data_IF_148417108969
#
_entry.id   IF_148417108969
#
_cell.length_a   1.000
_cell.length_b   1.000
_cell.length_c   1.000
_cell.angle_alpha   90.00
_cell.angle_beta   90.00
_cell.angle_gamma   90.00
#
_symmetry.space_group_name_H-M   'P 1'
#
loop_
_entity.id
_entity.type
_entity.pdbx_description
1 polymer ?
#
# COMPACT_ATOMS: atom_id res chain seq x y z
N UNK A 1 44.87 16.63 -42.92
CA UNK A 1 44.75 15.75 -44.32
C UNK A 1 45.46 14.42 -43.15
N UNK A 2 44.43 13.15 -43.70
CA UNK A 2 43.31 12.87 -43.95
C UNK A 2 42.81 11.47 -43.03
N UNK A 3 41.83 11.35 -43.11
CA UNK A 3 41.29 10.23 -43.52
C UNK A 3 39.96 10.06 -43.42
N UNK A 4 38.68 9.68 -44.02
CA UNK A 4 37.87 8.93 -43.98
C UNK A 4 37.77 7.90 -43.94
N UNK A 5 36.37 7.15 -42.96
CA UNK A 5 35.72 5.79 -43.64
C UNK A 5 34.43 5.58 -42.23
N UNK A 6 33.67 5.90 -43.20
CA UNK A 6 32.03 4.93 -43.15
C UNK A 6 32.28 3.98 -42.57
N UNK A 7 31.34 3.40 -41.85
CA UNK A 7 30.50 1.92 -42.25
C UNK A 7 29.24 1.55 -41.40
N UNK A 8 28.00 1.56 -42.29
CA UNK A 8 27.06 1.22 -41.72
C UNK A 8 27.00 -0.16 -41.54
N UNK A 9 26.24 -0.63 -40.18
CA UNK A 9 25.90 -2.10 -40.25
C UNK A 9 24.36 -2.17 -39.76
N UNK A 10 24.25 -2.88 -40.97
CA UNK A 10 22.66 -3.39 -40.44
C UNK A 10 21.96 -4.49 -39.37
N UNK A 11 20.84 -4.04 -38.93
CA UNK A 11 20.60 -4.37 -37.80
C UNK A 11 19.88 -6.00 -38.46
N UNK A 12 19.67 -7.03 -38.14
CA UNK A 12 19.27 -8.41 -38.26
C UNK A 12 18.54 -8.83 -37.32
N UNK A 13 17.44 -9.34 -37.13
CA UNK A 13 16.57 -9.72 -36.01
C UNK A 13 16.94 -11.22 -36.65
N UNK A 14 17.53 -11.71 -35.27
CA UNK A 14 17.61 -13.22 -35.03
C UNK A 14 16.10 -13.71 -34.54
N UNK A 15 15.48 -14.56 -35.33
CA UNK A 15 14.83 -15.26 -34.64
C UNK A 15 15.03 -16.46 -34.37
N UNK A 16 14.89 -17.07 -33.41
CA UNK A 16 15.65 -18.32 -32.45
C UNK A 16 14.01 -19.19 -32.76
N UNK A 17 14.37 -20.23 -33.35
CA UNK A 17 13.63 -21.48 -33.93
C UNK A 17 13.86 -22.99 -33.19
N UNK A 18 13.45 -23.04 -31.90
CA UNK A 18 13.38 -24.05 -31.18
C UNK A 18 12.88 -25.41 -31.64
N UNK A 19 13.93 -26.57 -32.97
CA UNK A 19 13.77 -27.24 -33.64
C UNK A 19 13.69 -28.68 -32.27
N UNK A 20 12.61 -29.58 -31.68
CA UNK A 20 13.17 -30.61 -30.73
C UNK A 20 12.47 -31.80 -31.67
N UNK A 21 13.38 -32.24 -31.93
CA UNK A 21 13.26 -34.10 -32.48
C UNK A 21 13.27 -34.60 -31.83
N UNK A 22 11.96 -35.57 -31.64
CA UNK A 22 12.36 -36.92 -30.68
C UNK A 22 12.21 -37.96 -32.07
N UNK A 23 13.13 -38.32 -31.86
CA UNK A 23 13.26 -40.16 -33.19
C UNK A 23 12.95 -41.20 -32.42
N UNK A 24 11.68 -42.18 -32.56
CA UNK A 24 11.73 -43.16 -32.10
C UNK A 24 10.28 -43.95 -33.35
N UNK A 25 11.45 -44.95 -33.67
CA UNK A 25 10.86 -45.17 -34.94
C UNK A 25 9.82 -46.30 -34.80
N UNK A 26 9.08 -46.98 -35.67
CA UNK A 26 8.40 -48.50 -36.32
C UNK A 26 7.66 -47.86 -37.11
N UNK A 27 8.06 -48.82 -38.14
CA UNK A 27 7.28 -48.75 -39.61
C UNK A 27 5.93 -49.91 -39.37
N UNK A 28 4.43 -49.11 -39.77
CA UNK A 28 3.75 -50.12 -40.30
C UNK A 28 2.55 -49.23 -41.38
N UNK A 29 2.62 -49.69 -42.67
CA UNK A 29 2.18 -49.40 -43.81
C UNK A 29 0.56 -49.57 -43.79
N UNK A 30 -0.16 -48.55 -43.52
CA UNK A 30 -1.38 -48.74 -44.05
C UNK A 30 -2.33 -47.62 -44.60
N UNK A 31 -2.59 -48.22 -45.93
CA UNK A 31 -3.59 -46.91 -46.71
C UNK A 31 -4.74 -46.82 -46.71
N UNK A 32 -4.59 -45.74 -46.18
CA UNK A 32 -6.03 -45.19 -45.80
C UNK A 32 -6.57 -43.98 -46.59
N UNK A 33 -7.67 -44.08 -47.31
CA UNK A 33 -8.78 -43.45 -48.11
C UNK A 33 -9.11 -42.10 -47.02
N UNK A 34 -8.59 -41.36 -47.75
CA UNK A 34 -8.78 -39.81 -47.05
C UNK A 34 -10.41 -39.56 -47.96
N UNK A 35 -11.31 -39.63 -46.79
CA UNK A 35 -12.83 -38.42 -47.81
C UNK A 35 -12.71 -37.23 -47.16
N UNK A 36 -12.65 -36.29 -47.89
CA UNK A 36 -12.91 -35.13 -47.80
C UNK A 36 -14.12 -34.92 -47.80
N UNK A 37 -14.85 -34.55 -46.99
CA UNK A 37 -16.48 -33.68 -46.60
C UNK A 37 -15.80 -32.38 -46.34
N UNK A 38 -15.98 -31.57 -47.58
CA UNK A 38 -16.17 -30.48 -47.66
C UNK A 38 -17.26 -30.00 -46.58
N UNK A 39 -17.11 -29.48 -45.23
CA UNK A 39 -18.56 -28.26 -44.55
C UNK A 39 -18.28 -27.52 -44.35
N UNK A 40 -19.65 -27.00 -45.23
CA UNK A 40 -19.71 -25.57 -45.33
C UNK A 40 -19.00 -24.65 -43.62
N UNK A 41 -18.11 -23.41 -44.12
CA UNK A 41 -17.87 -23.25 -43.09
C UNK A 41 -19.08 -21.72 -43.01
N UNK A 42 -20.23 -21.86 -41.76
CA UNK A 42 -21.31 -20.97 -41.65
C UNK A 42 -21.65 -21.86 -39.88
N UNK A 43 -21.15 -22.12 -39.18
CA UNK A 43 -21.72 -22.80 -38.23
C UNK A 43 -20.63 -23.22 -37.53
N UNK A 44 -19.90 -22.14 -36.81
CA UNK A 44 -18.62 -22.00 -35.82
C UNK A 44 -18.63 -21.04 -35.22
N UNK A 45 -19.23 -20.20 -35.11
CA UNK A 45 -19.18 -18.85 -34.00
C UNK A 45 -20.18 -18.26 -32.95
N UNK A 46 -20.22 -19.25 -31.94
CA UNK A 46 -21.09 -19.38 -31.07
C UNK A 46 -20.36 -20.40 -29.83
N UNK A 47 -19.68 -19.88 -29.13
CA UNK A 47 -18.88 -20.67 -28.16
C UNK A 47 -17.78 -19.95 -27.61
N UNK A 48 -17.01 -19.09 -27.93
CA UNK A 48 -15.76 -18.34 -27.36
C UNK A 48 -16.57 -17.75 -26.03
N UNK A 49 -16.75 -18.29 -25.17
CA UNK A 49 -17.00 -17.19 -23.79
C UNK A 49 -15.65 -16.13 -23.75
N UNK A 50 -16.25 -15.43 -23.61
CA UNK A 50 -15.30 -13.96 -23.38
C UNK A 50 -15.32 -13.74 -21.91
N UNK A 51 -13.53 -13.96 -21.75
CA UNK A 51 -13.58 -13.90 -20.42
C UNK A 51 -14.16 -12.44 -19.57
N UNK A 52 -15.25 -12.17 -19.43
CA UNK A 52 -15.27 -11.10 -18.51
C UNK A 52 -14.20 -10.72 -17.57
N UNK A 53 -13.28 -9.90 -17.90
CA UNK A 53 -12.36 -9.18 -16.98
C UNK A 53 -13.28 -8.13 -16.39
N UNK A 54 -13.37 -8.79 -14.96
CA UNK A 54 -13.87 -7.22 -14.17
C UNK A 54 -12.75 -6.68 -14.10
N UNK A 55 -12.98 -5.68 -14.58
CA UNK A 55 -12.03 -4.77 -14.14
C UNK A 55 -12.42 -3.86 -12.97
N UNK A 56 -11.42 -3.99 -11.96
CA UNK A 56 -11.92 -3.50 -10.39
C UNK A 56 -12.14 -1.86 -11.04
N UNK A 57 -12.63 -1.19 -11.58
CA UNK A 57 -12.81 0.52 -11.12
C UNK A 57 -12.26 0.94 -9.92
N UNK A 58 -10.90 1.87 -10.25
CA UNK A 58 -10.63 2.51 -8.68
C UNK A 58 -11.67 3.21 -8.39
N UNK A 59 -12.15 3.22 -7.54
CA UNK A 59 -13.13 5.20 -7.23
C UNK A 59 -12.31 5.75 -6.54
N UNK A 60 -11.77 6.87 -7.07
CA UNK A 60 -11.41 8.14 -6.24
C UNK A 60 -12.31 8.16 -4.92
N UNK A 61 -11.89 7.99 -3.81
CA UNK A 61 -12.74 8.80 -2.83
C UNK A 61 -13.19 9.94 -2.85
N UNK A 62 -13.98 10.56 -2.88
CA UNK A 62 -14.36 11.83 -3.29
C UNK A 62 -14.92 12.49 -1.33
N UNK A 63 -14.39 11.95 -0.68
CA UNK A 63 -14.04 12.86 0.78
C UNK A 63 -13.75 14.33 0.40
N UNK A 64 -14.04 15.51 0.96
CA UNK A 64 -13.66 16.76 0.61
C UNK A 64 -12.82 17.09 1.71
N UNK A 65 -12.17 17.61 2.02
CA UNK A 65 -11.55 18.63 3.33
C UNK A 65 -12.15 19.48 3.55
N UNK A 66 -12.67 19.81 4.45
CA UNK A 66 -13.32 20.93 4.87
C UNK A 66 -13.75 21.17 6.47
N UNK A 67 -12.91 22.29 6.90
CA UNK A 67 -13.05 22.80 8.33
C UNK A 67 -13.93 22.51 9.15
N UNK A 68 -15.16 23.47 8.40
CA UNK A 68 -16.70 22.86 9.10
C UNK A 68 -17.11 21.62 9.56
N UNK A 69 -16.21 20.48 9.01
CA UNK A 69 -16.53 18.91 9.00
C UNK A 69 -15.64 18.57 10.39
N UNK A 70 -15.31 19.36 11.50
CA UNK A 70 -14.53 18.75 12.29
C UNK A 70 -14.43 19.52 13.61
N UNK A 71 -16.22 19.11 14.28
CA UNK A 71 -16.68 19.35 15.82
C UNK A 71 -15.86 18.84 16.64
N UNK A 72 -15.54 17.83 16.38
CA UNK A 72 -15.15 16.75 17.70
C UNK A 72 -13.93 16.23 17.06
N UNK A 73 -12.67 16.63 16.84
CA UNK A 73 -11.81 16.35 15.92
C UNK A 73 -11.17 15.58 16.65
N UNK A 74 -11.07 15.15 17.96
CA UNK A 74 -9.98 14.76 19.00
C UNK A 74 -10.44 13.47 19.32
N UNK A 75 -12.08 13.07 19.11
CA UNK A 75 -13.07 11.60 18.95
C UNK A 75 -12.29 11.14 17.87
N UNK A 76 -11.47 9.88 17.99
CA UNK A 76 -11.05 9.28 17.16
C UNK A 76 -11.42 8.08 17.35
N UNK A 77 -12.53 7.66 16.55
CA UNK A 77 -13.58 6.48 17.18
C UNK A 77 -13.91 5.40 15.89
N UNK A 78 -13.22 5.63 14.90
CA UNK A 78 -13.39 5.24 13.68
C UNK A 78 -12.86 3.73 13.83
N UNK A 79 -13.80 2.25 13.10
CA UNK A 79 -13.90 1.18 13.51
C UNK A 79 -12.57 0.76 13.17
N UNK A 80 -11.84 0.96 12.06
CA UNK A 80 -10.48 0.37 11.86
C UNK A 80 -9.17 1.07 12.00
N UNK A 81 -9.54 2.52 12.67
CA UNK A 81 -8.13 3.47 12.95
C UNK A 81 -8.82 4.06 14.09
N UNK A 82 -8.95 3.44 15.62
CA UNK A 82 -9.23 4.06 16.74
C UNK A 82 -8.11 4.57 17.43
N UNK A 83 -7.77 6.23 18.34
CA UNK A 83 -7.18 6.24 18.41
C UNK A 83 -7.54 6.90 20.35
N UNK A 84 -7.42 5.68 20.99
CA UNK A 84 -7.51 6.25 22.37
C UNK A 84 -6.50 6.86 23.22
N UNK A 85 -6.71 8.26 23.90
CA UNK A 85 -5.69 8.27 24.28
C UNK A 85 -5.31 7.70 25.10
N UNK A 86 -3.65 7.44 25.76
CA UNK A 86 -3.07 6.60 26.40
C UNK A 86 -2.88 5.22 26.34
N UNK A 87 -3.36 4.80 24.66
CA UNK A 87 -2.75 3.62 24.01
C UNK A 87 -1.54 3.70 23.63
N UNK A 88 -1.18 2.28 23.89
CA UNK A 88 0.29 2.04 23.24
C UNK A 88 0.29 0.89 22.57
N UNK A 89 0.12 0.69 21.29
CA UNK A 89 0.37 -0.33 20.41
C UNK A 89 2.30 -0.84 20.07
N UNK A 90 2.52 -1.68 20.70
CA UNK A 90 3.95 -2.55 19.81
C UNK A 90 3.66 -3.36 19.12
N UNK A 91 4.97 -3.01 18.27
CA UNK A 91 5.15 -3.94 17.28
C UNK A 91 6.06 -4.86 16.92
N UNK A 92 6.44 -5.69 16.25
CA UNK A 92 7.68 -5.93 16.25
C UNK A 92 7.56 -6.95 14.54
N UNK A 93 8.84 -6.92 14.20
CA UNK A 93 9.22 -7.64 12.71
C UNK A 93 10.48 -7.43 12.47
N UNK A 94 10.89 -7.00 10.91
CA UNK A 94 12.05 -6.63 10.38
C UNK A 94 11.85 -5.28 9.37
N UNK A 95 13.26 -4.45 9.74
CA UNK A 95 13.58 -3.45 8.25
C UNK A 95 14.60 -4.17 7.99
N UNK A 96 14.71 -4.08 6.27
CA UNK A 96 16.11 -4.35 6.14
C UNK A 96 16.79 -5.67 6.34
N UNK A 97 15.97 -6.63 6.82
CA UNK A 97 16.31 -8.04 6.99
C UNK A 97 16.73 -7.97 8.06
N UNK A 98 16.41 -6.88 9.18
CA UNK A 98 17.00 -6.50 10.25
C UNK A 98 15.91 -6.62 11.78
N UNK A 99 16.05 -7.35 12.26
CA UNK A 99 14.96 -7.34 13.70
C UNK A 99 14.48 -5.39 13.88
N UNK A 100 13.17 -5.10 13.62
CA UNK A 100 12.44 -3.91 14.57
C UNK A 100 11.27 -4.25 15.51
N UNK A 101 11.51 -2.90 15.96
CA UNK A 101 10.44 -2.82 16.88
C UNK A 101 10.22 -1.42 16.54
N UNK A 102 8.43 -1.10 16.75
CA UNK A 102 7.78 0.08 17.16
C UNK A 102 7.05 0.45 17.98
N UNK A 103 6.62 1.67 18.71
CA UNK A 103 6.01 1.95 19.70
C UNK A 103 4.83 3.15 19.45
N UNK A 104 3.88 2.58 18.77
CA UNK A 104 3.00 3.83 18.70
C UNK A 104 1.97 4.06 19.45
N UNK A 105 2.65 5.49 20.02
CA UNK A 105 1.78 5.47 20.97
C UNK A 105 0.54 6.80 21.28
N UNK A 106 -0.43 6.45 21.58
CA UNK A 106 -1.46 7.94 21.44
C UNK A 106 -1.56 8.40 23.08
N UNK A 107 -1.07 9.82 22.71
CA UNK A 107 -0.37 10.81 23.55
C UNK A 107 -2.29 11.70 24.08
N UNK A 108 -2.12 12.69 24.96
CA UNK A 108 -3.01 13.37 25.36
C UNK A 108 -2.28 14.94 24.67
N UNK A 109 -1.43 14.92 23.63
CA UNK A 109 -1.17 16.31 23.42
C UNK A 109 -2.16 16.62 22.08
N UNK A 110 -1.93 17.79 21.88
CA UNK A 110 -3.04 18.46 20.73
C UNK A 110 -2.17 19.20 20.02
N UNK A 111 -2.34 19.22 18.50
CA UNK A 111 -1.78 20.22 18.06
C UNK A 111 -2.42 21.13 17.38
N UNK A 112 -2.95 22.28 17.06
CA UNK A 112 -3.57 22.73 15.99
C UNK A 112 -3.41 23.01 14.44
N UNK A 113 -3.67 22.40 13.79
CA UNK A 113 -3.16 22.69 11.98
C UNK A 113 -4.49 22.84 11.43
N UNK A 114 -4.51 24.24 10.29
CA UNK A 114 -5.68 24.80 9.96
C UNK A 114 -6.27 25.61 10.83
N UNK A 115 -6.31 25.26 11.94
CA UNK A 115 -7.39 25.71 13.09
C UNK A 115 -8.39 24.64 13.46
N UNK A 116 -7.72 23.47 13.29
CA UNK A 116 -8.84 22.05 13.40
C UNK A 116 -7.34 21.57 14.81
N UNK A 117 -8.22 20.96 15.70
CA UNK A 117 -7.15 20.11 16.85
C UNK A 117 -6.71 19.00 16.49
N UNK A 118 -5.91 18.65 16.24
CA UNK A 118 -5.20 17.19 16.00
C UNK A 118 -4.65 16.55 16.88
N UNK A 119 -4.94 15.12 17.48
CA UNK A 119 -4.12 14.05 18.15
C UNK A 119 -2.86 14.13 17.94
N UNK A 120 -1.94 14.39 18.57
CA UNK A 120 -0.30 14.11 18.45
C UNK A 120 -0.19 12.54 19.20
N UNK A 121 0.36 11.10 18.10
CA UNK A 121 0.62 10.51 18.45
C UNK A 121 2.65 10.32 18.37
N UNK A 122 2.87 9.67 19.70
CA UNK A 122 4.67 9.84 18.97
C UNK A 122 5.00 7.98 18.89
N UNK A 123 5.52 7.85 17.73
CA UNK A 123 6.01 7.16 16.93
C UNK A 123 7.45 7.10 16.95
N UNK A 124 7.97 5.39 18.39
CA UNK A 124 8.94 5.40 17.95
C UNK A 124 9.69 4.07 17.41
N UNK A 125 10.17 3.98 16.05
CA UNK A 125 10.98 3.10 15.55
C UNK A 125 12.42 2.27 15.68
N UNK A 126 12.19 1.56 16.15
CA UNK A 126 14.06 0.65 16.43
C UNK A 126 14.40 -0.48 15.38
N UNK A 127 15.70 -0.44 14.92
CA UNK A 127 16.36 -1.55 14.55
C UNK A 127 17.57 -2.18 15.36
N UNK A 128 17.66 -3.32 15.29
CA UNK A 128 18.56 -3.85 16.32
C UNK A 128 18.32 -3.27 17.54
N UNK A 129 17.24 -2.94 18.41
CA UNK A 129 17.13 -2.56 19.30
C UNK A 129 17.69 -1.10 19.88
N UNK A 130 18.15 -0.60 18.92
CA UNK A 130 18.12 1.05 19.16
C UNK A 130 17.61 1.75 18.51
N UNK A 131 17.10 2.83 19.04
CA UNK A 131 16.23 4.19 18.29
C UNK A 131 16.72 4.49 16.73
N UNK A 132 16.25 4.26 16.14
CA UNK A 132 16.15 4.91 14.25
C UNK A 132 15.67 6.11 14.29
N UNK A 133 14.40 6.29 14.52
CA UNK A 133 13.45 7.21 14.19
C UNK A 133 12.55 7.70 15.25
N UNK A 134 12.36 9.12 15.63
CA UNK A 134 11.01 9.60 16.10
C UNK A 134 10.15 10.25 15.33
N UNK A 135 8.69 9.92 15.59
CA UNK A 135 7.52 10.65 14.41
C UNK A 135 6.88 11.16 15.50
N UNK A 136 6.11 12.53 15.54
CA UNK A 136 5.22 13.02 16.22
C UNK A 136 3.90 13.26 14.67
N UNK A 137 3.12 12.45 14.60
CA UNK A 137 1.88 12.05 13.80
C UNK A 137 0.98 12.88 14.01
N UNK A 138 0.19 13.85 12.92
CA UNK A 138 -1.54 14.17 13.55
C UNK A 138 -2.56 13.55 13.04
N UNK A 139 -3.07 13.39 13.74
CA UNK A 139 -4.38 12.88 13.43
C UNK A 139 -5.96 13.53 13.61
N UNK A 140 -6.90 13.98 12.76
CA UNK A 140 -8.21 14.21 13.25
C UNK A 140 -9.31 13.73 12.65
N UNK A 141 -10.48 13.45 13.36
CA UNK A 141 -11.78 12.61 12.61
C UNK A 141 -12.53 13.85 12.63
N UNK A 142 -13.13 13.40 11.57
CA UNK A 142 -14.31 14.51 10.98
C UNK A 142 -15.83 13.68 11.55
N UNK A 143 -16.65 14.75 11.08
CA UNK A 143 -17.83 14.47 11.90
C UNK A 143 -18.25 12.88 11.15
N UNK A 144 -17.99 13.02 9.95
CA UNK A 144 -18.67 11.59 9.26
C UNK A 144 -17.54 9.81 10.15
N UNK A 145 -16.81 10.22 10.86
CA UNK A 145 -15.78 9.58 10.88
C UNK A 145 -14.55 8.81 10.01
N UNK A 146 -14.44 10.05 9.05
CA UNK A 146 -13.09 9.79 7.83
C UNK A 146 -11.82 9.93 9.12
N UNK A 147 -11.05 9.69 9.64
CA UNK A 147 -9.88 9.78 9.71
C UNK A 147 -8.69 10.51 8.66
N UNK A 148 -8.42 11.85 9.14
CA UNK A 148 -7.06 12.42 8.08
C UNK A 148 -6.12 12.66 9.39
N UNK A 149 -5.08 12.59 8.53
CA UNK A 149 -3.66 12.31 8.18
C UNK A 149 -3.09 14.52 8.18
N UNK A 150 -2.68 14.99 9.32
CA UNK A 150 -3.02 16.10 9.55
C UNK A 150 -1.10 16.82 9.07
N UNK A 151 -0.47 15.72 8.89
CA UNK A 151 0.86 15.99 8.68
C UNK A 151 2.22 14.81 10.38
N UNK A 152 3.49 14.62 9.86
CA UNK A 152 4.08 14.71 10.59
C UNK A 152 5.10 15.76 10.68
N UNK A 153 5.59 14.97 12.00
CA UNK A 153 7.56 15.68 12.17
C UNK A 153 8.32 14.88 12.66
N UNK A 154 9.29 14.26 11.26
CA UNK A 154 9.55 12.97 11.73
C UNK A 154 11.58 13.33 11.96
N UNK A 155 12.15 13.27 13.19
CA UNK A 155 13.54 13.12 13.05
C UNK A 155 14.24 11.70 12.93
N UNK A 156 14.62 10.99 11.77
CA UNK A 156 15.73 10.30 11.35
C UNK A 156 17.09 10.16 12.30
N UNK A 157 17.44 9.40 12.99
CA UNK A 157 18.49 9.26 13.71
C UNK A 157 19.63 8.77 12.99
N UNK A 158 19.16 7.86 11.83
CA UNK A 158 20.40 7.93 11.09
C UNK A 158 20.75 8.53 10.35
N UNK A 159 20.02 9.21 9.24
CA UNK A 159 19.94 10.25 8.49
C UNK A 159 20.65 11.78 8.86
N UNK A 160 21.49 12.03 9.31
CA UNK A 160 22.69 12.79 10.14
C UNK A 160 22.26 14.66 8.98
N UNK A 161 22.22 13.91 7.71
CA UNK A 161 22.90 15.42 6.96
C UNK A 161 21.36 15.78 6.51
N UNK A 162 20.11 15.31 6.72
CA UNK A 162 18.69 15.67 6.53
C UNK A 162 17.87 15.12 7.79
N UNK A 163 17.82 14.87 8.98
CA UNK A 163 17.05 13.74 10.00
C UNK A 163 15.61 14.21 9.78
N UNK A 164 15.07 15.57 8.95
CA UNK A 164 13.73 15.95 8.96
C UNK A 164 13.09 15.72 7.68
N UNK A 165 13.93 14.90 7.00
CA UNK A 165 13.38 13.96 5.30
C UNK A 165 11.80 13.54 6.00
N UNK A 166 10.96 13.70 4.65
CA UNK A 166 9.47 13.58 5.41
C UNK A 166 9.00 14.40 5.93
N UNK A 167 9.07 14.97 6.75
CA UNK A 167 8.42 16.10 7.88
C UNK A 167 7.30 17.06 6.83
N UNK A 168 5.95 17.30 7.07
CA UNK A 168 5.51 17.99 6.45
C UNK A 168 3.68 18.36 7.50
N UNK A 169 3.40 19.53 6.89
CA UNK A 169 2.29 19.65 7.99
C UNK A 169 1.01 20.75 6.83
N UNK A 170 0.01 20.29 6.92
CA UNK A 170 -1.16 20.65 6.02
C UNK A 170 -1.69 21.52 6.46
N UNK A 171 -1.47 22.80 4.84
CA UNK A 171 -0.98 23.99 4.88
C UNK A 171 -0.11 24.76 4.64
N UNK A 172 0.93 23.89 5.07
CA UNK A 172 2.22 24.47 4.84
C UNK A 172 2.90 24.27 4.07
N UNK A 173 3.43 25.04 2.90
CA UNK A 173 4.19 24.98 1.56
C UNK A 173 3.19 24.17 0.43
N UNK A 174 2.19 24.13 0.54
CA UNK A 174 1.10 23.63 -0.03
C UNK A 174 0.65 22.46 0.23
N UNK A 175 1.25 21.59 1.08
CA UNK A 175 0.73 20.49 1.31
C UNK A 175 -0.80 20.15 2.30
N UNK A 176 -1.41 19.28 2.08
CA UNK A 176 -2.83 19.04 2.24
C UNK A 176 -3.41 17.76 2.89
N UNK A 177 -3.96 18.20 4.05
CA UNK A 177 -4.50 16.93 4.72
C UNK A 177 -4.98 15.56 4.08
N UNK A 178 -4.41 14.70 4.38
CA UNK A 178 -5.13 13.48 3.57
C UNK A 178 -6.19 12.57 4.57
N UNK A 179 -6.45 11.31 3.53
CA UNK A 179 -7.30 10.06 4.70
C UNK A 179 -6.59 9.21 5.25
N UNK A 180 -5.90 9.43 6.22
CA UNK A 180 -5.33 7.66 6.59
C UNK A 180 -6.67 6.43 6.69
N UNK A 181 -7.96 6.69 7.03
CA UNK A 181 -8.65 5.33 7.33
C UNK A 181 -10.46 6.56 7.02
N UNK A 182 -10.63 5.80 5.86
CA UNK A 182 -12.15 6.32 5.82
C UNK A 182 -13.40 5.68 6.84
N UNK A 183 -14.35 6.50 6.50
CA UNK A 183 -15.58 5.82 8.17
C UNK A 183 -15.90 4.81 7.25
N UNK A 184 -16.25 4.77 5.97
CA UNK A 184 -16.94 3.28 5.42
C UNK A 184 -16.27 2.71 4.26
N UNK A 185 -14.65 2.26 4.65
CA UNK A 185 -13.98 1.48 3.39
C UNK A 185 -14.91 0.52 2.52
N UNK A 186 -15.01 0.77 1.01
CA UNK A 186 -15.02 -0.07 0.09
C UNK A 186 -13.99 -0.44 -0.75
N UNK A 187 -14.12 -2.02 -0.81
CA UNK A 187 -13.06 -2.53 -1.84
C UNK A 187 -13.19 -1.99 -3.00
N UNK A 188 -11.88 -1.01 -3.98
CA UNK A 188 -11.55 -0.60 -4.67
C UNK A 188 -11.71 1.25 -4.62
N UNK A 189 -11.77 1.44 -3.51
CA UNK A 189 -11.50 2.83 -2.60
C UNK A 189 -10.23 3.37 -2.80
N UNK A 190 -9.92 4.17 -3.34
CA UNK A 190 -8.82 4.75 -3.58
C UNK A 190 -7.91 6.21 -3.11
N UNK A 191 -7.44 6.56 -1.91
CA UNK A 191 -7.26 7.80 -1.78
C UNK A 191 -5.71 8.23 -0.93
N UNK A 192 -5.06 9.52 -1.45
CA UNK A 192 -4.15 9.30 -0.51
C UNK A 192 -4.01 10.04 0.73
N UNK A 193 -3.39 8.95 1.55
CA UNK A 193 -2.68 9.12 3.00
C UNK A 193 -2.12 10.67 3.03
N UNK A 194 -1.17 10.85 2.64
CA UNK A 194 -0.67 11.84 2.40
C UNK A 194 -0.13 13.02 1.20
N UNK A 195 0.10 13.99 1.37
CA UNK A 195 -0.45 14.91 0.02
C UNK A 195 0.78 16.30 0.31
N UNK A 196 2.07 16.00 0.55
CA UNK A 196 3.25 16.81 0.18
C UNK A 196 3.55 16.66 -0.65
N UNK A 197 3.83 17.41 -1.32
CA UNK A 197 4.18 17.23 -3.22
C UNK A 197 5.92 17.26 -3.05
N UNK A 198 6.38 15.80 -3.45
CA UNK A 198 7.91 15.46 -3.85
C UNK A 198 8.37 15.83 -2.18
N UNK A 199 7.48 15.13 -0.97
CA UNK A 199 7.91 15.32 0.43
C UNK A 199 7.40 13.58 1.20
N UNK A 200 6.01 13.80 0.73
CA UNK A 200 4.83 12.66 0.91
C UNK A 200 4.04 12.36 0.55
N UNK A 201 3.88 11.68 -0.30
CA UNK A 201 2.65 11.20 -1.17
C UNK A 201 1.63 10.11 -1.28
N UNK A 202 2.01 9.35 -0.50
CA UNK A 202 1.54 8.38 -0.14
C UNK A 202 -0.22 7.90 -0.20
N UNK A 203 -0.16 6.42 -0.78
CA UNK A 203 -1.76 6.33 -1.83
C UNK A 203 -2.01 5.13 -0.95
N UNK A 204 -3.63 4.84 -0.39
CA UNK A 204 -3.98 3.43 0.06
C UNK A 204 -4.96 2.91 -1.48
N UNK A 205 -4.63 1.83 -1.59
CA UNK A 205 -6.35 1.40 -2.02
C UNK A 205 -6.91 0.07 -1.03
N UNK A 206 -7.84 0.11 -0.96
CA UNK A 206 -8.63 -0.43 -0.47
C UNK A 206 -8.56 -2.05 -0.80
N UNK A 207 -8.21 -3.10 -0.49
CA UNK A 207 -8.34 -4.59 -1.49
C UNK A 207 -8.94 -5.49 -0.98
N UNK A 208 -9.81 -5.60 0.16
CA UNK A 208 -9.86 -6.69 1.25
C UNK A 208 -11.04 -6.28 1.92
N UNK A 209 -11.43 -6.55 2.36
CA UNK A 209 -12.47 -6.34 3.72
C UNK A 209 -12.71 -7.49 4.83
N UNK A 210 -12.71 -8.54 4.33
CA UNK A 210 -12.86 -9.82 4.48
C UNK A 210 -11.28 -11.08 4.96
N UNK A 211 -10.34 -10.46 5.08
CA UNK A 211 -8.79 -11.32 5.55
C UNK A 211 -9.22 -12.04 6.82
N UNK A 212 -8.48 -12.50 7.19
CA UNK A 212 -8.30 -13.56 8.12
C UNK A 212 -6.49 -13.70 8.57
N UNK A 213 -6.01 -13.06 9.71
CA UNK A 213 -4.66 -12.59 10.06
C UNK A 213 -4.93 -13.25 11.15
N UNK A 214 -3.30 -13.52 11.70
CA UNK A 214 -3.55 -14.09 12.82
C UNK A 214 -1.79 -12.97 13.06
N UNK A 215 -1.52 -13.05 14.09
CA UNK A 215 -0.60 -11.95 14.38
C UNK A 215 -0.45 -12.42 16.05
N UNK A 216 0.94 -12.45 16.33
CA UNK A 216 1.79 -12.54 17.82
C UNK A 216 0.54 -12.13 19.22
N UNK A 217 -0.36 -11.02 18.76
CA UNK A 217 -1.17 -10.65 19.69
C UNK A 217 -2.34 -10.89 19.74
N UNK A 218 -2.53 -12.10 18.17
CA UNK A 218 -4.14 -12.28 18.62
C UNK A 218 -4.38 -12.47 17.39
N UNK A 219 -5.68 -13.69 16.70
CA UNK A 219 -5.86 -14.36 15.25
C UNK A 219 -7.47 -13.17 15.18
N UNK A 220 -7.71 -12.23 13.86
CA UNK A 220 -9.10 -11.40 13.47
C UNK A 220 -9.55 -11.86 12.49
N UNK A 221 -10.45 -11.36 12.41
CA UNK A 221 -11.58 -12.07 11.05
C UNK A 221 -12.44 -10.81 10.77
N UNK A 222 -12.42 -10.35 9.21
CA UNK A 222 -13.19 -9.45 8.83
C UNK A 222 -12.35 -7.94 8.55
N UNK A 223 -10.87 -8.80 8.42
CA UNK A 223 -9.58 -7.56 8.40
C UNK A 223 -10.00 -7.05 7.11
N UNK A 224 -9.87 -5.85 7.52
CA UNK A 224 -9.61 -4.34 6.31
C UNK A 224 -8.29 -4.57 5.48
N UNK A 225 -7.72 -4.68 4.60
CA UNK A 225 -6.27 -4.97 3.57
C UNK A 225 -6.19 -3.53 2.81
N UNK A 226 -5.29 -3.07 2.71
CA UNK A 226 -5.16 -1.88 2.15
C UNK A 226 -3.68 -2.61 1.05
N UNK A 227 -3.46 -1.93 0.35
CA UNK A 227 -2.40 -1.79 -0.73
C UNK A 227 -2.03 -0.62 -1.13
N UNK A 228 -0.50 -0.28 -0.27
CA UNK A 228 -0.24 1.28 0.10
C UNK A 228 1.15 1.69 -0.90
N UNK A 229 0.92 2.50 -1.68
CA UNK A 229 1.99 2.75 -2.89
C UNK A 229 2.42 4.44 -2.98
N UNK A 230 3.74 4.70 -3.13
CA UNK A 230 4.01 6.30 -3.02
C UNK A 230 4.63 6.27 -4.70
N UNK A 231 4.36 7.43 -5.00
CA UNK A 231 4.50 7.98 -6.46
C UNK A 231 6.66 7.86 -5.96
N UNK A 232 6.87 8.61 -5.38
CA UNK A 232 7.97 9.02 -4.50
C UNK A 232 9.32 7.81 -4.94
N UNK A 233 8.46 6.26 -4.50
CA UNK A 233 9.31 5.51 -4.33
C UNK A 233 8.16 4.11 -4.76
N UNK A 234 8.27 4.29 -6.46
CA UNK A 234 7.13 3.58 -7.00
C UNK A 234 7.65 1.87 -7.00
N UNK A 235 8.76 1.84 -6.76
CA UNK A 235 9.10 0.01 -6.64
C UNK A 235 8.99 -0.66 -4.98
N UNK A 236 8.20 -0.01 -3.79
CA UNK A 236 8.23 -0.06 -3.11
C UNK A 236 6.41 -0.43 -3.38
N UNK A 237 5.86 -1.43 -2.48
CA UNK A 237 4.70 -1.82 -2.05
C UNK A 237 4.06 -2.50 -0.63
N UNK A 238 3.59 -1.67 -0.13
CA UNK A 238 2.93 -2.60 0.99
C UNK A 238 1.53 -3.03 0.96
N UNK A 239 1.33 -3.60 1.66
CA UNK A 239 -0.33 -4.37 2.54
C UNK A 239 0.19 -3.91 3.83
N UNK A 240 -1.35 -2.81 4.25
CA UNK A 240 -1.51 -2.77 5.75
C UNK A 240 -3.21 -3.42 5.95
N UNK A 241 -3.09 -4.34 6.95
CA UNK A 241 -4.29 -4.61 7.79
C UNK A 241 -5.15 -3.83 9.21
N UNK A 242 -5.79 -3.80 9.15
CA UNK A 242 -6.46 -3.28 9.88
C UNK A 242 -8.01 -4.05 10.62
N UNK A 243 -7.60 -4.16 12.11
CA UNK A 243 -8.72 -5.16 12.70
C UNK A 243 -9.36 -4.01 12.97
N UNK A 244 -11.02 -4.67 13.03
CA UNK A 244 -12.13 -3.79 13.74
C UNK A 244 -11.63 -3.20 15.27
N UNK A 245 -12.18 -2.21 15.75
CA UNK A 245 -11.69 -1.23 17.46
C UNK A 245 -10.27 -1.94 17.58
N UNK A 246 -9.32 -2.46 17.15
CA UNK A 246 -7.97 -2.38 17.05
C UNK A 246 -7.38 -1.19 16.83
N UNK A 247 -7.48 -0.83 15.31
CA UNK A 247 -6.66 -0.86 14.17
C UNK A 247 -5.96 -1.26 13.67
N UNK A 248 -4.20 -0.61 13.08
CA UNK A 248 -3.34 -1.86 12.59
C UNK A 248 -2.75 -3.05 13.37
N UNK A 249 -2.90 -4.32 12.52
CA UNK A 249 -2.45 -5.32 13.35
C UNK A 249 -1.36 -5.88 12.60
N UNK A 250 -0.70 -5.14 11.02
CA UNK A 250 0.35 -5.78 10.76
C UNK A 250 0.26 -4.83 9.23
N UNK A 251 1.73 -4.71 9.08
CA UNK A 251 2.16 -4.13 7.77
C UNK A 251 3.07 -5.37 7.40
N UNK A 252 3.16 -5.42 5.64
CA UNK A 252 4.27 -6.19 5.28
C UNK A 252 4.50 -5.71 3.86
N UNK A 253 5.85 -5.40 2.92
CA UNK A 253 6.17 -5.01 2.07
C UNK A 253 5.73 -6.10 1.49
N UNK A 254 5.41 -6.21 0.18
CA UNK A 254 5.00 -7.32 -0.73
C UNK A 254 5.83 -6.80 -2.25
N UNK A 255 6.54 -6.00 -2.15
CA UNK A 255 7.23 -5.57 -3.95
C UNK A 255 8.00 -4.67 -3.03
N UNK A 256 9.65 -4.62 -3.31
CA UNK A 256 10.74 -3.62 -3.43
C UNK A 256 11.32 -4.35 -1.90
N UNK A 257 11.08 -4.26 -1.20
CA UNK A 257 11.59 -4.40 0.31
C UNK A 257 11.31 -5.94 0.88
N UNK A 258 11.56 -6.14 2.11
CA UNK A 258 11.04 -7.70 3.02
C UNK A 258 10.44 -7.03 4.42
N UNK A 259 10.17 -5.80 4.19
CA UNK A 259 10.28 -5.40 5.52
C UNK A 259 8.54 -5.84 6.16
N UNK A 260 8.34 -6.10 7.61
CA UNK A 260 7.10 -6.82 8.02
C UNK A 260 7.02 -6.31 9.58
N UNK A 261 6.10 -5.76 10.01
CA UNK A 261 5.89 -4.79 11.13
C UNK A 261 4.34 -5.90 11.81
N UNK A 262 4.16 -6.72 12.87
CA UNK A 262 3.08 -7.56 13.53
C UNK A 262 3.07 -6.88 14.99
N UNK A 263 1.29 -6.45 15.20
CA UNK A 263 1.21 -6.12 16.81
C UNK A 263 1.20 -7.58 17.64
N UNK A 264 2.37 -6.69 18.35
CA UNK A 264 2.68 -7.95 19.78
C UNK A 264 1.78 -7.74 20.94
N UNK A 265 1.51 -6.39 20.91
CA UNK A 265 0.63 -5.84 22.67
C UNK A 265 0.27 -4.67 21.94
N UNK A 266 -0.67 -4.55 22.80
CA UNK A 266 -1.84 -3.37 23.37
C UNK A 266 -1.50 -2.64 24.95
N UNK A 267 -0.99 -1.72 25.15
CA UNK A 267 -0.94 -1.40 26.34
C UNK A 267 -1.89 -0.09 27.04
N UNK A 268 -2.33 -0.14 28.20
CA UNK A 268 -3.26 1.32 28.08
C UNK A 268 -4.57 1.37 27.43
N UNK A 269 -5.64 2.47 27.30
CA UNK A 269 -6.43 2.57 26.90
C UNK A 269 -8.22 1.52 26.95
N UNK A 270 -8.06 2.42 28.30
CA UNK A 270 -9.61 1.89 29.10
C UNK A 270 -10.50 2.83 29.05
#
# INVERSE_FOLDING_TARGET
MPGYLSDNELFVPITLLIIATCECGMEIQSKRIVLVVAVPATLLMLLLGIPTFLTLSAHGSTVTFSKSNFHNPLNIDNKYFPLVPGTTFLYKGTKDGEPSNDAFQVTNLVKVIQGISARVIHDNAFVKGKLSETTDDWFAQDDKGNVWYMGEFTTDLTNKENPHEGSWEAGVKGAKAGIIMEAQPKVGDTYQQEFAKGVAEDTATVISLNEKVCVPYGCFSNVLKTKDFSPLEPSIVENKFYAKNTGDIREVSVQGESDESNLVQIKGGK
#
